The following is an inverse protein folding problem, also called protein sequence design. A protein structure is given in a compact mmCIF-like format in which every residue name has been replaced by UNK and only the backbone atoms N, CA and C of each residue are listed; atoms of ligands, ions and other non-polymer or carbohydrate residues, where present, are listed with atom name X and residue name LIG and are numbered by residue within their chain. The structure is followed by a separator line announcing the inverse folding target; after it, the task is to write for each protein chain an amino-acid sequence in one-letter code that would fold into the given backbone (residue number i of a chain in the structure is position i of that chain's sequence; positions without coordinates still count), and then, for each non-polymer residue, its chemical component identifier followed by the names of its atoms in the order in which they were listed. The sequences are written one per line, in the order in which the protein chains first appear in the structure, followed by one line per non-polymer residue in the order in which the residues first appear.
data_IF_830768975182
#
_entry.id   IF_830768975182
#
_cell.length_a   1.000
_cell.length_b   1.000
_cell.length_c   1.000
_cell.angle_alpha   90.00
_cell.angle_beta   90.00
_cell.angle_gamma   90.00
#
_symmetry.space_group_name_H-M   'P 1'
#
loop_
_entity.id
_entity.type
_entity.pdbx_description
1 polymer ?
#
# COMPACT_ATOMS: atom_id res chain seq x y z
N UNK A 1 -13.58 -44.10 44.48
CA UNK A 1 -12.73 -43.17 44.82
C UNK A 1 -11.97 -42.12 43.40
N UNK A 2 -12.78 -42.45 42.05
CA UNK A 2 -12.62 -41.98 40.85
C UNK A 2 -13.03 -40.44 40.81
N UNK A 3 -13.48 -40.06 41.76
CA UNK A 3 -13.90 -38.34 41.36
C UNK A 3 -13.00 -37.36 41.71
N UNK A 4 -11.69 -37.90 42.33
CA UNK A 4 -10.06 -36.82 42.31
C UNK A 4 -9.15 -36.91 41.36
N UNK A 5 -9.06 -37.99 40.69
CA UNK A 5 -7.71 -38.43 39.21
C UNK A 5 -8.00 -37.40 38.36
N UNK A 6 -9.83 -37.15 37.87
CA UNK A 6 -9.70 -35.87 36.95
C UNK A 6 -9.11 -34.25 37.07
N UNK A 7 -9.56 -33.75 38.27
CA UNK A 7 -8.98 -32.71 38.24
C UNK A 7 -7.27 -32.52 38.67
N UNK A 8 -7.11 -33.81 39.37
CA UNK A 8 -5.57 -33.47 39.50
C UNK A 8 -4.87 -34.13 38.03
N UNK A 9 -5.52 -34.96 36.86
CA UNK A 9 -4.85 -34.61 35.97
C UNK A 9 -5.02 -33.31 35.21
N UNK A 10 -6.15 -32.96 35.56
CA UNK A 10 -6.33 -31.38 34.54
C UNK A 10 -5.10 -30.25 35.14
N UNK A 11 -5.06 -30.33 36.76
CA UNK A 11 -4.27 -29.28 37.28
C UNK A 11 -2.65 -29.72 36.88
N UNK A 12 -2.27 -31.05 36.67
CA UNK A 12 -0.77 -31.32 36.19
C UNK A 12 -0.67 -31.19 34.72
N UNK A 13 -1.73 -30.84 34.14
CA UNK A 13 -1.83 -30.50 32.77
C UNK A 13 -1.43 -29.20 32.38
N UNK A 14 -2.22 -28.13 33.04
CA UNK A 14 -2.42 -27.22 33.33
C UNK A 14 -0.81 -26.33 33.81
N UNK A 15 -0.30 -27.42 35.11
CA UNK A 15 0.95 -26.82 35.66
C UNK A 15 2.24 -27.26 34.60
N UNK A 16 1.73 -28.33 33.42
CA UNK A 16 3.21 -28.40 32.53
C UNK A 16 2.99 -27.09 31.26
N UNK A 17 1.55 -26.81 31.47
CA UNK A 17 1.57 -26.18 30.15
C UNK A 17 1.61 -24.43 30.13
N UNK A 18 2.03 -24.22 31.77
CA UNK A 18 2.42 -23.08 32.10
C UNK A 18 3.80 -23.22 32.19
N UNK A 19 4.30 -24.01 32.36
CA UNK A 19 5.77 -24.13 32.77
C UNK A 19 6.53 -24.37 31.10
N UNK A 20 5.90 -24.86 30.41
CA UNK A 20 6.33 -25.09 28.66
C UNK A 20 6.12 -23.90 28.45
N UNK A 21 5.20 -22.71 28.42
CA UNK A 21 4.79 -21.20 28.33
C UNK A 21 5.90 -20.35 28.41
N UNK A 22 6.13 -20.67 29.71
CA UNK A 22 7.35 -19.57 30.85
C UNK A 22 8.59 -19.93 30.59
N UNK A 23 9.22 -21.02 29.97
CA UNK A 23 10.28 -21.70 29.39
C UNK A 23 10.06 -21.52 27.97
N UNK A 24 9.42 -21.35 26.98
CA UNK A 24 9.63 -20.99 25.84
C UNK A 24 9.48 -19.04 25.40
N UNK A 25 8.64 -18.58 26.56
CA UNK A 25 8.71 -16.98 26.83
C UNK A 25 10.38 -16.27 27.40
N UNK A 26 10.75 -17.05 28.30
CA UNK A 26 12.06 -17.22 28.44
C UNK A 26 13.38 -17.42 27.50
N UNK A 27 13.03 -18.33 26.87
CA UNK A 27 14.09 -18.73 25.84
C UNK A 27 14.27 -17.70 24.50
N UNK A 28 12.86 -16.87 24.29
CA UNK A 28 12.46 -15.82 23.36
C UNK A 28 13.15 -14.52 23.94
N UNK A 29 13.37 -14.47 25.08
CA UNK A 29 13.74 -13.51 25.47
C UNK A 29 15.48 -13.34 25.66
N UNK A 30 16.13 -14.43 25.65
CA UNK A 30 17.32 -14.76 26.07
C UNK A 30 18.24 -14.55 24.57
N UNK A 31 17.30 -14.84 23.38
CA UNK A 31 17.73 -14.97 22.07
C UNK A 31 17.86 -13.60 21.59
N UNK A 32 18.78 -12.47 22.39
CA UNK A 32 18.77 -11.03 21.09
C UNK A 32 20.02 -10.77 21.41
N UNK A 33 20.64 -11.28 20.08
CA UNK A 33 21.92 -10.82 20.17
C UNK A 33 22.45 -9.70 20.06
N UNK A 34 23.18 -9.31 21.11
CA UNK A 34 23.83 -7.53 21.66
C UNK A 34 24.58 -7.38 20.07
N UNK A 35 24.66 -6.68 19.64
CA UNK A 35 25.24 -5.74 18.20
C UNK A 35 26.56 -5.59 19.10
N UNK A 36 27.71 -5.60 18.03
CA UNK A 36 29.03 -4.96 18.82
C UNK A 36 28.85 -3.34 18.17
N UNK A 37 29.13 -2.16 19.36
CA UNK A 37 29.67 -0.49 18.92
C UNK A 37 30.25 -0.76 18.04
N UNK A 38 29.86 0.09 17.08
CA UNK A 38 30.86 0.24 15.95
C UNK A 38 31.11 1.82 16.59
N UNK A 39 32.20 1.75 17.09
CA UNK A 39 32.93 3.42 17.26
C UNK A 39 33.37 4.16 15.77
N UNK A 40 33.09 5.10 15.49
CA UNK A 40 33.84 5.44 14.21
C UNK A 40 35.05 6.44 14.62
N UNK A 41 36.10 5.85 13.53
CA UNK A 41 37.22 6.59 14.06
C UNK A 41 37.56 7.39 12.63
N UNK A 42 37.87 8.78 13.16
CA UNK A 42 38.20 10.16 12.41
C UNK A 42 39.63 9.50 11.98
N UNK A 43 40.28 10.39 11.00
CA UNK A 43 41.46 10.34 10.54
C UNK A 43 42.19 11.71 10.76
N UNK A 44 42.80 11.98 11.28
CA UNK A 44 43.71 13.17 11.37
C UNK A 44 43.96 13.64 10.36
N UNK A 45 44.60 15.24 10.19
CA UNK A 45 45.20 15.85 9.24
C UNK A 45 46.53 16.03 9.63
N UNK A 46 46.78 16.00 8.13
CA UNK A 46 48.70 16.38 8.41
C UNK A 46 48.45 17.79 6.78
N UNK A 47 49.78 18.48 7.45
CA UNK A 47 50.12 19.46 6.92
C UNK A 47 50.60 19.90 5.34
N UNK A 48 50.26 21.35 4.68
CA UNK A 48 50.89 21.88 3.40
C UNK A 48 52.56 22.03 3.24
N UNK A 49 52.85 22.28 2.23
CA UNK A 49 53.23 24.09 2.32
C UNK A 49 52.90 24.89 1.16
N UNK A 50 53.24 26.02 1.56
CA UNK A 50 53.36 27.65 0.69
C UNK A 50 54.02 27.61 -0.72
N UNK A 51 53.52 28.71 -1.66
CA UNK A 51 53.46 30.40 -1.44
C UNK A 51 53.06 30.42 -2.65
N UNK A 52 52.23 31.69 -2.65
CA UNK A 52 52.53 33.30 -3.41
C UNK A 52 51.62 34.29 -3.36
N UNK A 53 51.69 35.52 -3.27
CA UNK A 53 50.57 36.69 -3.19
C UNK A 53 51.13 37.30 -4.51
N UNK A 54 49.93 38.18 -5.29
CA UNK A 54 49.78 39.53 -4.43
C UNK A 54 48.08 40.24 -4.68
N UNK A 55 48.11 40.92 -3.33
CA UNK A 55 47.48 42.16 -3.23
C UNK A 55 46.44 42.43 -4.53
N UNK A 56 45.39 42.96 -3.80
CA UNK A 56 44.32 44.20 -3.81
C UNK A 56 44.08 44.41 -2.66
N UNK A 57 43.47 45.86 -2.22
CA UNK A 57 43.27 46.40 -1.12
C UNK A 57 42.22 47.42 -1.34
N UNK A 58 41.12 47.10 -0.62
CA UNK A 58 40.14 48.32 0.09
C UNK A 58 39.31 47.72 0.78
N UNK A 59 39.27 48.40 2.19
CA UNK A 59 38.05 48.17 3.03
C UNK A 59 36.78 47.47 3.88
N UNK A 60 37.12 47.47 5.11
CA UNK A 60 36.18 46.86 6.03
C UNK A 60 34.40 46.62 5.66
N UNK A 61 33.65 45.62 6.16
CA UNK A 61 32.16 45.42 5.83
C UNK A 61 32.01 44.49 7.43
N UNK A 62 31.01 44.87 8.08
CA UNK A 62 30.70 44.31 9.59
C UNK A 62 30.05 43.05 8.81
N UNK A 63 30.19 42.36 10.24
CA UNK A 63 29.84 40.45 10.20
C UNK A 63 28.74 40.40 9.84
N UNK A 64 28.33 39.77 8.71
CA UNK A 64 27.30 39.25 7.97
C UNK A 64 27.03 37.60 9.46
N UNK A 65 25.93 38.16 10.01
CA UNK A 65 24.96 37.42 10.88
C UNK A 65 25.07 35.94 10.31
N UNK A 66 25.54 34.64 11.03
CA UNK A 66 25.40 33.44 10.75
C UNK A 66 23.90 33.09 10.43
N UNK A 67 23.68 32.68 9.89
CA UNK A 67 22.40 32.31 9.41
C UNK A 67 22.45 30.78 9.72
N UNK A 68 21.21 30.43 10.47
CA UNK A 68 20.54 29.39 10.81
C UNK A 68 20.52 28.58 9.60
N UNK A 69 20.66 27.36 9.75
CA UNK A 69 20.32 26.24 8.48
C UNK A 69 18.41 26.01 8.35
N UNK A 70 17.89 26.72 7.29
CA UNK A 70 16.67 26.50 7.08
C UNK A 70 16.20 24.76 7.12
N UNK A 71 15.61 24.23 8.13
CA UNK A 71 14.76 23.48 8.21
C UNK A 71 14.20 22.61 7.09
N UNK A 72 14.53 21.42 7.06
CA UNK A 72 13.50 21.17 5.22
C UNK A 72 12.33 20.92 5.93
N UNK A 73 11.03 21.73 4.40
CA UNK A 73 10.25 21.77 4.82
C UNK A 73 8.95 20.45 4.37
N UNK A 74 8.90 19.82 5.03
CA UNK A 74 7.93 18.59 5.37
C UNK A 74 6.47 18.26 3.85
N UNK A 75 6.95 18.16 3.17
CA UNK A 75 5.62 18.36 1.87
C UNK A 75 4.90 17.45 2.24
N UNK A 76 3.52 18.47 3.32
CA UNK A 76 2.10 17.92 3.23
C UNK A 76 1.22 17.81 2.47
N UNK A 77 1.02 16.55 2.02
CA UNK A 77 -0.20 15.80 0.82
C UNK A 77 -1.53 16.57 1.10
N UNK A 78 -1.82 17.40 -0.03
CA UNK A 78 -2.56 17.65 -0.41
C UNK A 78 -4.11 17.38 0.55
N UNK A 79 -4.92 18.12 0.65
CA UNK A 79 -6.44 17.33 1.10
C UNK A 79 -7.15 16.42 0.75
N UNK A 80 -7.27 15.49 1.10
CA UNK A 80 -8.20 13.95 0.44
C UNK A 80 -9.11 14.54 -0.88
N UNK A 81 -10.27 15.19 -0.72
CA UNK A 81 -10.74 15.84 -1.23
C UNK A 81 -10.30 16.00 -2.64
N UNK A 82 -9.32 16.89 -2.69
CA UNK A 82 -8.73 17.16 -3.99
C UNK A 82 -8.01 16.15 -4.61
N UNK A 83 -7.30 15.45 -3.95
CA UNK A 83 -6.28 14.18 -4.33
C UNK A 83 -7.59 12.70 -5.42
N UNK A 84 -9.12 12.81 -4.41
CA UNK A 84 -9.65 12.03 -5.32
C UNK A 84 -10.56 12.81 -6.36
N UNK A 85 -10.68 13.73 -6.41
CA UNK A 85 -10.84 14.52 -7.60
C UNK A 85 -9.83 14.46 -8.82
N UNK A 86 -8.83 14.95 -8.61
CA UNK A 86 -7.48 14.29 -9.27
C UNK A 86 -7.19 12.99 -10.10
N UNK A 87 -7.78 12.28 -8.77
CA UNK A 87 -7.46 10.68 -9.35
C UNK A 87 -8.61 10.10 -10.38
N UNK A 88 -9.62 10.54 -10.14
CA UNK A 88 -10.77 10.42 -11.20
C UNK A 88 -10.68 11.11 -12.62
N UNK A 89 -10.31 12.29 -12.47
CA UNK A 89 -9.61 13.04 -13.70
C UNK A 89 -8.63 12.05 -14.42
N UNK A 90 -7.53 11.31 -13.95
CA UNK A 90 -6.66 10.60 -13.94
C UNK A 90 -7.49 9.57 -14.84
N UNK A 91 -8.08 9.03 -14.18
CA UNK A 91 -8.71 7.75 -14.66
C UNK A 91 -9.69 7.76 -15.52
N UNK A 92 -10.42 9.01 -15.67
CA UNK A 92 -11.38 9.04 -17.00
C UNK A 92 -10.80 9.60 -18.28
N UNK A 93 -9.12 10.12 -18.10
CA UNK A 93 -8.27 9.82 -19.40
C UNK A 93 -7.87 9.04 -20.07
N UNK A 94 -7.59 7.62 -18.77
CA UNK A 94 -7.05 6.46 -19.11
C UNK A 94 -8.22 5.79 -19.56
N UNK A 95 -9.49 5.76 -19.13
CA UNK A 95 -10.56 4.67 -19.43
C UNK A 95 -10.99 5.40 -20.81
N UNK A 96 -10.90 6.63 -21.21
CA UNK A 96 -11.08 6.79 -22.25
C UNK A 96 -11.49 6.18 -23.84
N UNK A 97 -10.95 5.01 -23.96
CA UNK A 97 -10.68 3.96 -25.13
C UNK A 97 -11.50 2.59 -24.50
N UNK A 98 -11.28 2.28 -23.55
CA UNK A 98 -12.04 1.13 -22.90
C UNK A 98 -13.38 1.60 -22.24
N UNK A 99 -13.83 2.71 -21.64
CA UNK A 99 -14.91 2.92 -21.18
C UNK A 99 -16.22 3.51 -22.48
N UNK A 100 -15.29 3.99 -23.73
CA UNK A 100 -16.41 4.44 -25.06
C UNK A 100 -16.78 2.83 -25.28
N UNK A 101 -15.97 1.92 -25.65
CA UNK A 101 -16.03 0.49 -26.28
C UNK A 101 -16.94 0.11 -25.88
N UNK A 102 -16.71 -0.14 -24.42
CA UNK A 102 -17.57 -0.77 -23.43
C UNK A 102 -19.09 -0.46 -23.31
N UNK A 103 -19.23 0.86 -23.10
CA UNK A 103 -20.09 1.80 -23.19
C UNK A 103 -20.76 1.26 -24.91
N UNK A 104 -20.45 1.38 -25.51
CA UNK A 104 -20.69 1.16 -27.47
C UNK A 104 -21.62 -0.14 -27.29
N UNK A 105 -20.61 -1.12 -26.50
CA UNK A 105 -21.71 -2.60 -26.54
C UNK A 105 -22.51 -2.56 -25.94
N UNK A 106 -22.21 -2.25 -24.40
CA UNK A 106 -23.74 -1.78 -23.63
C UNK A 106 -25.32 -1.47 -24.24
N UNK A 107 -24.70 -0.49 -25.18
CA UNK A 107 -25.70 0.28 -26.11
C UNK A 107 -26.42 -0.50 -26.72
N UNK A 108 -26.30 -1.48 -27.63
CA UNK A 108 -27.05 -2.40 -28.15
C UNK A 108 -28.61 -2.84 -27.29
N UNK A 109 -29.30 -2.40 -28.41
CA UNK A 109 -30.79 -2.96 -28.49
C UNK A 109 -30.90 -4.08 -27.68
N UNK A 110 -29.93 -5.26 -27.90
CA UNK A 110 -30.07 -7.13 -27.36
C UNK A 110 -28.82 -6.86 -27.09
N UNK A 111 -28.63 -7.50 -25.95
CA UNK A 111 -27.10 -8.23 -25.56
C UNK A 111 -27.24 -9.49 -26.19
N UNK A 112 -27.09 -10.02 -27.25
CA UNK A 112 -26.63 -11.36 -27.40
C UNK A 112 -25.30 -11.64 -27.03
N UNK A 113 -24.90 -13.33 -27.45
CA UNK A 113 -23.96 -14.24 -27.00
C UNK A 113 -22.54 -12.91 -27.58
N UNK A 114 -22.59 -12.75 -28.79
CA UNK A 114 -21.63 -11.60 -29.51
C UNK A 114 -21.18 -10.36 -28.63
N UNK A 115 -22.68 -9.72 -27.95
CA UNK A 115 -22.09 -8.74 -27.59
C UNK A 115 -21.35 -8.90 -25.98
N UNK A 116 -22.03 -10.41 -25.16
CA UNK A 116 -21.40 -10.66 -24.34
C UNK A 116 -20.18 -10.98 -24.43
N UNK A 117 -19.50 -11.76 -25.51
CA UNK A 117 -18.00 -11.64 -25.83
C UNK A 117 -17.08 -10.74 -26.03
N UNK A 118 -17.99 -9.65 -26.83
CA UNK A 118 -17.41 -8.52 -26.52
C UNK A 118 -16.70 -7.95 -25.27
N UNK A 119 -17.71 -7.65 -24.15
CA UNK A 119 -17.73 -7.15 -22.92
C UNK A 119 -16.72 -7.84 -22.22
N UNK A 120 -16.77 -9.43 -22.46
CA UNK A 120 -15.61 -10.22 -21.56
C UNK A 120 -13.86 -10.11 -22.33
N UNK A 121 -13.97 -9.73 -23.64
CA UNK A 121 -12.78 -9.63 -24.44
C UNK A 121 -12.28 -7.82 -23.87
N UNK A 122 -13.44 -7.17 -23.86
CA UNK A 122 -12.82 -5.87 -23.46
C UNK A 122 -12.40 -5.99 -22.36
N UNK A 123 -13.53 -6.10 -21.10
CA UNK A 123 -12.65 -6.60 -19.57
C UNK A 123 -11.35 -7.04 -19.53
N UNK A 124 -10.49 -8.39 -20.23
CA UNK A 124 -9.50 -8.98 -20.35
C UNK A 124 -8.72 -8.05 -21.25
N UNK A 125 -8.84 -7.15 -21.97
CA UNK A 125 -7.54 -6.11 -22.51
C UNK A 125 -7.68 -4.65 -21.33
N UNK A 126 -8.29 -4.82 -20.24
CA UNK A 126 -8.39 -3.63 -19.73
C UNK A 126 -7.21 -4.51 -17.97
N UNK A 127 -6.92 -5.72 -18.07
CA UNK A 127 -6.24 -5.99 -17.24
C UNK A 127 -7.08 -6.83 -15.92
N UNK A 128 -7.67 -6.89 -16.23
CA UNK A 128 -9.23 -7.85 -15.20
C UNK A 128 -8.84 -9.14 -15.03
N UNK A 129 -7.83 -9.79 -16.21
CA UNK A 129 -7.84 -10.96 -15.61
C UNK A 129 -8.79 -12.03 -16.18
N UNK A 130 -8.63 -13.18 -16.77
CA UNK A 130 -9.46 -14.34 -17.12
C UNK A 130 -10.73 -14.44 -16.31
N UNK A 131 -9.99 -15.32 -15.58
CA UNK A 131 -11.17 -15.58 -14.32
C UNK A 131 -11.69 -14.65 -13.34
N UNK A 132 -11.26 -13.58 -13.22
CA UNK A 132 -11.93 -12.65 -12.73
C UNK A 132 -13.39 -12.01 -13.63
N UNK A 133 -12.99 -11.96 -14.83
CA UNK A 133 -13.50 -11.46 -15.97
C UNK A 133 -14.90 -12.05 -16.66
N UNK A 134 -14.59 -13.58 -16.02
CA UNK A 134 -15.73 -14.84 -16.47
C UNK A 134 -16.95 -14.43 -15.20
N UNK A 135 -16.12 -14.36 -14.32
CA UNK A 135 -17.00 -14.43 -12.92
C UNK A 135 -17.83 -13.11 -12.72
N UNK A 136 -17.26 -11.85 -13.30
CA UNK A 136 -18.01 -11.00 -13.54
C UNK A 136 -19.19 -10.12 -14.15
N UNK A 137 -18.89 -11.17 -15.73
CA UNK A 137 -19.72 -11.16 -17.04
C UNK A 137 -20.55 -12.36 -16.69
N UNK A 138 -20.91 -13.36 -16.26
CA UNK A 138 -21.51 -14.38 -15.34
C UNK A 138 -22.99 -14.20 -14.42
N UNK A 139 -22.49 -13.12 -13.55
CA UNK A 139 -23.10 -12.17 -12.68
C UNK A 139 -23.90 -11.02 -13.02
N UNK A 140 -23.19 -10.47 -14.16
CA UNK A 140 -23.87 -9.55 -14.75
C UNK A 140 -24.98 -9.73 -15.50
N UNK A 141 -24.98 -11.12 -16.52
CA UNK A 141 -25.56 -11.72 -17.42
C UNK A 141 -27.01 -12.15 -16.26
N UNK A 142 -26.46 -12.73 -15.73
CA UNK A 142 -27.47 -13.38 -14.87
C UNK A 142 -28.29 -12.08 -13.99
N UNK A 143 -28.01 -11.14 -13.11
CA UNK A 143 -28.57 -10.04 -12.75
C UNK A 143 -29.42 -9.14 -14.22
N UNK A 144 -29.08 -8.98 -15.11
CA UNK A 144 -29.51 -8.91 -16.22
C UNK A 144 -31.03 -9.20 -16.73
N UNK A 145 -30.60 -10.16 -16.72
CA UNK A 145 -31.86 -11.36 -16.93
C UNK A 145 -32.62 -11.31 -15.80
N UNK A 146 -32.40 -11.37 -14.28
CA UNK A 146 -33.31 -11.20 -13.37
C UNK A 146 -34.20 -10.37 -13.11
N UNK A 147 -33.62 -8.80 -13.66
CA UNK A 147 -33.90 -7.53 -13.25
C UNK A 147 -34.88 -6.94 -14.86
N UNK A 148 -34.57 -7.82 -15.78
CA UNK A 148 -35.53 -7.47 -17.02
C UNK A 148 -35.17 -6.28 -17.31
N UNK A 149 -33.34 -5.37 -16.99
CA UNK A 149 -33.04 -4.45 -17.53
C UNK A 149 -33.10 -4.18 -18.74
N UNK A 150 -33.40 -2.97 -19.33
CA UNK A 150 -34.03 -2.66 -20.82
C UNK A 150 -32.50 -0.99 -21.10
N UNK A 151 -32.33 -0.82 -20.26
CA UNK A 151 -31.70 0.74 -20.45
C UNK A 151 -30.14 0.82 -19.94
N UNK A 152 -29.01 1.43 -21.02
CA UNK A 152 -27.67 1.40 -21.11
C UNK A 152 -27.22 1.78 -19.78
N UNK A 153 -28.00 2.92 -18.83
CA UNK A 153 -27.76 3.76 -17.83
C UNK A 153 -27.64 2.39 -16.95
N UNK A 154 -28.87 1.32 -17.17
CA UNK A 154 -29.30 0.47 -15.63
C UNK A 154 -28.28 -0.77 -15.88
N UNK A 155 -27.64 -1.12 -17.13
CA UNK A 155 -26.69 -2.22 -17.34
C UNK A 155 -25.29 -1.92 -16.91
N UNK A 156 -25.22 -0.35 -17.37
CA UNK A 156 -23.83 0.02 -16.93
C UNK A 156 -23.51 0.09 -15.11
N UNK A 157 -24.62 0.90 -14.27
CA UNK A 157 -24.55 0.75 -13.36
C UNK A 157 -24.60 -0.77 -12.63
N UNK A 158 -25.41 -1.94 -13.09
CA UNK A 158 -24.75 -3.18 -12.53
C UNK A 158 -23.46 -3.66 -12.49
N UNK A 159 -23.43 -3.54 -14.05
CA UNK A 159 -21.47 -3.42 -14.20
C UNK A 159 -20.71 -2.76 -12.96
N UNK A 160 -21.02 -1.61 -13.13
CA UNK A 160 -19.95 -0.89 -11.95
C UNK A 160 -20.78 -1.33 -10.41
N UNK A 161 -21.55 -2.11 -9.77
CA UNK A 161 -22.01 -2.16 -9.34
C UNK A 161 -20.98 -3.88 -8.92
N UNK A 162 -20.96 -4.83 -10.07
CA UNK A 162 -20.03 -5.84 -10.12
C UNK A 162 -18.88 -5.97 -10.30
N UNK A 163 -18.39 -5.18 -10.70
CA UNK A 163 -16.88 -4.92 -10.43
C UNK A 163 -16.29 -4.36 -8.93
N UNK A 164 -17.20 -3.37 -8.28
CA UNK A 164 -16.74 -3.23 -7.00
C UNK A 164 -17.31 -3.81 -6.05
N UNK A 165 -18.36 -5.05 -6.50
CA UNK A 165 -18.51 -6.19 -5.58
C UNK A 165 -17.31 -7.54 -5.63
N UNK A 166 -16.48 -7.72 -6.93
CA UNK A 166 -15.17 -8.17 -6.92
C UNK A 166 -14.14 -7.56 -6.84
N UNK A 167 -13.88 -6.05 -6.02
CA UNK A 167 -12.85 -5.80 -5.06
C UNK A 167 -13.39 -6.29 -3.56
N UNK A 168 -14.16 -6.56 -3.11
CA UNK A 168 -15.01 -7.20 -1.83
C UNK A 168 -14.83 -5.99 -0.93
N UNK A 169 -15.79 -4.80 -1.36
CA UNK A 169 -15.98 -3.52 -0.24
C UNK A 169 -16.02 -3.48 1.06
N UNK A 170 -16.12 -5.50 1.84
CA UNK A 170 -16.02 -5.24 2.91
C UNK A 170 -14.79 -5.52 3.69
N UNK A 171 -13.51 -6.06 2.56
CA UNK A 171 -12.18 -6.12 2.95
C UNK A 171 -11.68 -4.84 3.80
N UNK A 172 -10.81 -4.79 4.68
CA UNK A 172 -10.08 -3.92 5.39
C UNK A 172 -8.78 -4.11 4.65
N UNK A 173 -8.29 -2.88 3.78
CA UNK A 173 -7.32 -2.46 2.76
C UNK A 173 -6.21 -1.34 3.83
N UNK A 174 -7.16 -1.44 5.21
CA UNK A 174 -6.13 -0.19 6.08
C UNK A 174 -4.96 -0.94 6.08
N UNK A 175 -3.80 0.40 6.09
CA UNK A 175 -2.29 0.28 6.50
C UNK A 175 -2.08 0.27 7.84
N UNK A 176 -1.86 -0.30 8.55
CA UNK A 176 -1.55 -0.27 9.83
C UNK A 176 0.28 0.57 9.83
N UNK A 177 -0.15 1.62 9.37
CA UNK A 177 1.60 2.50 9.07
C UNK A 177 1.95 3.59 10.21
N UNK A 178 1.34 3.46 11.55
CA UNK A 178 1.19 4.06 12.75
C UNK A 178 2.07 3.63 13.73
N UNK A 179 2.65 3.71 14.71
CA UNK A 179 3.10 3.67 15.95
C UNK A 179 1.70 2.70 16.72
N UNK A 180 1.93 1.62 17.68
CA UNK A 180 0.64 0.87 18.36
C UNK A 180 0.92 0.50 19.27
N UNK A 181 0.68 0.86 20.64
CA UNK A 181 1.06 0.62 21.83
C UNK A 181 2.28 1.12 22.32
N UNK A 182 2.84 2.07 22.24
CA UNK A 182 4.26 2.31 21.86
C UNK A 182 5.87 1.68 20.83
N UNK A 183 4.62 0.79 20.44
CA UNK A 183 5.81 0.00 19.47
C UNK A 183 5.68 1.07 18.03
N UNK A 184 7.08 1.13 17.66
CA UNK A 184 7.11 1.56 15.86
C UNK A 184 6.40 0.62 15.03
N UNK A 185 6.02 1.12 13.89
CA UNK A 185 5.25 0.27 13.23
C UNK A 185 6.63 0.28 12.08
N UNK A 186 6.99 -1.39 11.28
CA UNK A 186 7.82 -1.82 10.89
C UNK A 186 7.29 -2.41 9.56
N UNK A 187 7.42 -1.34 8.64
CA UNK A 187 6.85 -2.03 7.21
C UNK A 187 8.04 -2.17 6.24
N UNK A 188 8.32 -3.59 5.70
CA UNK A 188 8.55 -4.19 4.71
C UNK A 188 8.10 -3.77 3.60
N UNK A 189 8.88 -3.10 2.81
CA UNK A 189 8.84 -2.82 1.26
C UNK A 189 9.32 -3.75 0.23
N UNK A 190 9.11 -4.57 -0.34
CA UNK A 190 9.30 -5.68 -1.46
C UNK A 190 9.14 -5.55 -3.09
N UNK A 191 9.97 -6.03 -4.07
CA UNK A 191 9.62 -5.45 -5.10
C UNK A 191 10.78 -5.73 -6.45
N UNK A 192 10.69 -5.70 -7.32
CA UNK A 192 11.69 -5.58 -8.17
C UNK A 192 12.11 -4.19 -8.79
N UNK A 193 13.20 -4.30 -9.37
CA UNK A 193 13.94 -2.75 -10.18
C UNK A 193 12.94 -1.97 -10.31
N UNK A 194 12.84 -0.80 -10.68
CA UNK A 194 12.00 0.43 -11.32
C UNK A 194 10.50 0.25 -10.62
N UNK A 195 10.18 -0.63 -9.80
CA UNK A 195 8.84 -0.68 -9.13
C UNK A 195 8.09 0.62 -8.32
N UNK A 196 8.99 1.57 -7.79
CA UNK A 196 8.59 2.34 -7.46
C UNK A 196 8.78 2.60 -5.84
N UNK A 197 9.60 1.01 -5.21
CA UNK A 197 9.41 0.93 -4.05
C UNK A 197 10.18 2.28 -2.93
N UNK A 198 11.27 2.82 -3.38
CA UNK A 198 11.98 3.91 -2.63
C UNK A 198 10.76 5.36 -2.59
N UNK A 199 10.35 5.30 -4.08
CA UNK A 199 9.43 6.59 -4.12
C UNK A 199 8.20 6.41 -3.61
N UNK A 200 7.66 5.41 -3.02
CA UNK A 200 6.65 4.73 -2.26
C UNK A 200 6.96 5.23 -0.81
N UNK A 201 8.01 4.89 -0.47
CA UNK A 201 8.38 4.46 0.76
C UNK A 201 8.32 6.16 1.43
N UNK A 202 9.18 6.88 0.61
CA UNK A 202 9.09 8.27 1.01
C UNK A 202 7.58 9.22 0.79
N UNK A 203 6.72 8.56 0.67
CA UNK A 203 5.41 9.26 0.28
C UNK A 203 4.47 8.50 1.42
N UNK A 204 4.89 7.21 2.16
CA UNK A 204 4.27 6.50 3.18
C UNK A 204 4.73 7.53 4.64
#
# INVERSE_FOLDING_TARGET
MENLVLPLVVLIVLVVATLVAVTVVRRRRAALPERPAATPAAPEAKEAPAAVEPKVETAPSPPAAEAEPAQPEIEVPEPTAGRLVRLRSRLARSQNAFGRGLLAVLSRDRLDDDAWEEIEESLIGADVGVEATGQIVAKLRERTRILGTRTVAEVRTLLADELTEALDPKLDRSLAATPQDGRPAVILVVGVNGAGKTTTCGKI
#
